data_IF_713281447848
#
_entry.id   IF_713281447848
#
_cell.length_a   1.000
_cell.length_b   1.000
_cell.length_c   1.000
_cell.angle_alpha   90.00
_cell.angle_beta   90.00
_cell.angle_gamma   90.00
#
_symmetry.space_group_name_H-M   'P 1'
#
loop_
_entity.id
_entity.type
_entity.pdbx_description
1 polymer ?
#
# COMPACT_ATOMS: atom_id res chain seq x y z
N UNK A 1 6.99 20.61 -21.89
CA UNK A 1 6.25 20.55 -20.76
C UNK A 1 4.78 19.93 -21.99
N UNK A 2 4.31 18.48 -21.84
CA UNK A 2 3.21 17.69 -21.55
C UNK A 2 2.30 17.55 -20.93
N UNK A 3 1.09 17.63 -20.99
CA UNK A 3 -0.09 17.87 -20.05
C UNK A 3 -1.15 16.06 -20.78
N UNK A 4 -1.32 15.33 -19.86
CA UNK A 4 -2.01 14.32 -20.00
C UNK A 4 -3.58 14.92 -19.40
N UNK A 5 -4.56 14.14 -19.70
CA UNK A 5 -5.98 14.87 -19.44
C UNK A 5 -6.70 13.02 -18.99
N UNK A 6 -7.33 12.66 -18.15
CA UNK A 6 -8.25 11.56 -17.97
C UNK A 6 -8.86 11.64 -19.45
N UNK A 7 -9.53 12.41 -19.64
CA UNK A 7 -10.97 12.19 -20.35
C UNK A 7 -10.57 12.94 -21.86
N UNK A 8 -11.05 12.66 -23.11
CA UNK A 8 -10.96 13.40 -24.15
C UNK A 8 -11.67 14.55 -24.04
N UNK A 9 -12.22 15.40 -23.38
CA UNK A 9 -12.94 16.82 -23.33
C UNK A 9 -11.59 17.64 -22.81
N UNK A 10 -10.77 16.71 -22.31
CA UNK A 10 -9.79 17.78 -21.24
C UNK A 10 -10.54 18.77 -19.95
N UNK A 11 -11.08 17.61 -19.57
CA UNK A 11 -12.08 18.20 -18.18
C UNK A 11 -10.89 17.88 -16.98
N UNK A 12 -10.34 17.04 -16.79
CA UNK A 12 -9.77 16.31 -15.83
C UNK A 12 -8.41 16.08 -15.95
N UNK A 13 -7.45 16.76 -14.88
CA UNK A 13 -6.26 16.71 -15.66
C UNK A 13 -5.48 15.54 -14.85
N UNK A 14 -4.91 14.76 -15.41
CA UNK A 14 -3.93 13.53 -14.95
C UNK A 14 -2.42 14.23 -14.70
N UNK A 15 -1.60 14.42 -15.17
CA UNK A 15 -0.42 15.02 -15.06
C UNK A 15 0.45 15.56 -16.07
N UNK A 16 1.39 16.34 -15.52
CA UNK A 16 2.31 17.22 -16.03
C UNK A 16 3.56 16.63 -16.06
N UNK A 17 3.94 16.35 -17.49
CA UNK A 17 5.37 16.31 -17.54
C UNK A 17 6.22 17.39 -17.87
N UNK A 18 7.66 17.71 -16.81
CA UNK A 18 8.32 18.70 -17.11
C UNK A 18 9.69 17.71 -17.78
N UNK A 19 10.24 18.55 -18.65
CA UNK A 19 11.89 18.47 -19.60
C UNK A 19 12.28 19.66 -19.33
N UNK A 20 13.73 19.03 -19.45
CA UNK A 20 15.11 19.82 -19.49
C UNK A 20 15.07 20.57 -20.69
N UNK A 21 16.22 21.21 -20.39
CA UNK A 21 16.98 22.05 -22.19
C UNK A 21 17.32 21.10 -22.97
N UNK A 22 17.54 19.53 -23.09
CA UNK A 22 17.60 18.61 -23.47
C UNK A 22 16.64 18.05 -23.71
N UNK A 23 15.49 17.88 -23.40
CA UNK A 23 14.35 17.30 -23.82
C UNK A 23 14.22 16.57 -22.87
N UNK A 24 14.89 15.76 -22.15
CA UNK A 24 14.79 15.08 -21.02
C UNK A 24 13.76 15.03 -20.06
N UNK A 25 12.75 14.22 -19.53
CA UNK A 25 12.14 14.24 -18.90
C UNK A 25 12.35 14.32 -17.30
N UNK A 26 12.05 15.00 -16.40
CA UNK A 26 12.76 15.09 -15.19
C UNK A 26 12.07 15.21 -14.14
N UNK A 27 10.98 16.00 -14.59
CA UNK A 27 9.63 15.38 -13.35
C UNK A 27 8.21 15.45 -13.80
N UNK A 28 7.39 14.32 -12.74
CA UNK A 28 5.93 14.30 -13.39
C UNK A 28 4.84 14.69 -11.95
N UNK A 29 4.02 15.78 -12.62
CA UNK A 29 3.28 16.45 -11.75
C UNK A 29 1.99 15.42 -11.92
N UNK A 30 1.59 14.53 -10.90
CA UNK A 30 -0.01 13.72 -10.74
C UNK A 30 -0.90 15.09 -10.02
N UNK A 31 -1.88 14.98 -10.68
CA UNK A 31 -3.31 15.56 -9.86
C UNK A 31 -4.64 14.95 -9.06
N UNK A 32 -5.05 15.11 -8.13
CA UNK A 32 -5.93 14.81 -7.75
C UNK A 32 -7.36 14.55 -8.91
N UNK A 33 -8.07 13.65 -8.84
CA UNK A 33 -9.16 13.97 -9.73
C UNK A 33 -10.62 15.32 -9.18
N UNK A 34 -9.98 15.64 -8.29
CA UNK A 34 -10.77 16.86 -7.47
C UNK A 34 -9.78 18.10 -7.79
N UNK A 35 -9.11 18.27 -8.62
CA UNK A 35 -8.08 19.23 -9.30
C UNK A 35 -7.36 19.84 -8.66
N UNK A 36 -6.05 19.24 -8.20
CA UNK A 36 -5.41 19.81 -7.37
C UNK A 36 -3.93 18.95 -7.61
N UNK A 37 -2.62 19.44 -7.34
CA UNK A 37 -1.75 18.60 -7.53
C UNK A 37 -1.41 17.90 -6.42
N UNK A 38 -1.11 16.67 -6.54
CA UNK A 38 -1.20 15.68 -5.26
C UNK A 38 0.19 15.11 -5.18
N UNK A 39 1.07 14.96 -6.31
CA UNK A 39 2.11 14.79 -5.71
C UNK A 39 3.13 14.86 -7.23
N UNK A 40 4.75 15.35 -6.49
CA UNK A 40 5.71 15.55 -7.88
C UNK A 40 6.46 14.34 -7.58
N UNK A 41 6.99 13.90 -8.69
CA UNK A 41 7.72 12.50 -8.88
C UNK A 41 9.03 13.25 -9.59
N UNK A 42 9.92 13.53 -8.94
CA UNK A 42 11.73 13.79 -9.29
C UNK A 42 12.49 12.39 -9.88
N UNK A 43 12.85 12.84 -11.32
CA UNK A 43 13.41 11.70 -12.22
C UNK A 43 15.09 11.80 -12.28
N UNK A 44 15.39 10.57 -12.28
CA UNK A 44 16.76 10.19 -12.72
C UNK A 44 17.22 10.80 -14.49
N UNK A 45 18.30 11.04 -15.43
CA UNK A 45 18.35 11.12 -16.73
C UNK A 45 17.38 9.75 -17.01
N UNK A 46 17.62 8.60 -16.71
CA UNK A 46 17.50 7.46 -16.84
C UNK A 46 16.18 6.70 -16.98
N UNK A 47 15.43 8.35 -16.27
CA UNK A 47 13.40 7.94 -15.89
C UNK A 47 13.33 6.94 -14.68
N UNK A 48 14.33 7.04 -13.83
CA UNK A 48 13.99 6.22 -12.48
C UNK A 48 13.78 7.55 -11.24
N UNK A 49 12.91 6.81 -10.52
CA UNK A 49 12.18 7.63 -9.14
C UNK A 49 13.58 8.07 -8.35
N UNK A 50 13.74 9.04 -8.06
CA UNK A 50 14.21 9.64 -7.25
C UNK A 50 13.75 10.29 -5.81
N UNK A 51 12.81 10.54 -6.01
CA UNK A 51 11.65 11.47 -4.91
C UNK A 51 10.76 11.43 -5.33
N UNK A 52 9.34 11.26 -4.36
CA UNK A 52 8.55 11.80 -4.47
C UNK A 52 7.96 13.28 -3.13
N UNK A 53 7.10 13.70 -4.04
CA UNK A 53 6.54 14.77 -2.61
C UNK A 53 4.99 14.61 -2.73
N UNK A 54 4.24 14.47 -1.70
CA UNK A 54 2.49 14.27 -1.34
C UNK A 54 2.62 15.89 -0.99
N UNK A 55 1.11 16.26 -1.57
CA UNK A 55 0.90 17.80 -0.97
C UNK A 55 -0.18 17.50 -0.55
N UNK A 56 -0.99 18.51 0.57
CA UNK A 56 -2.62 18.68 0.48
C UNK A 56 -2.83 19.79 -0.22
N UNK A 57 -4.20 19.68 -0.71
CA UNK A 57 -5.06 20.45 -2.01
C UNK A 57 -4.53 22.18 -1.51
N UNK A 58 -4.21 22.29 -0.09
CA UNK A 58 -2.97 24.15 0.06
C UNK A 58 -1.87 24.04 -0.49
N UNK A 59 -1.25 23.19 -1.22
CA UNK A 59 -0.08 23.22 -1.65
C UNK A 59 1.04 22.91 -1.00
N UNK A 60 0.92 22.54 0.36
CA UNK A 60 1.93 21.79 1.60
C UNK A 60 2.70 20.82 1.63
N UNK A 61 4.00 20.35 1.47
CA UNK A 61 4.14 19.26 1.06
C UNK A 61 4.15 18.45 2.37
N UNK A 62 3.31 17.11 2.75
CA UNK A 62 2.92 16.80 3.60
C UNK A 62 3.76 15.09 3.99
N UNK A 63 3.90 14.45 2.71
CA UNK A 63 4.85 13.28 2.50
C UNK A 63 5.95 13.25 1.61
N UNK A 64 7.20 13.04 1.57
CA UNK A 64 8.29 12.51 0.39
C UNK A 64 8.49 11.67 1.10
N UNK A 65 8.71 10.38 0.07
CA UNK A 65 9.61 9.31 -0.18
C UNK A 65 10.82 9.26 -1.15
N UNK A 66 11.47 9.13 -0.83
CA UNK A 66 12.81 8.81 -1.44
C UNK A 66 13.32 7.45 -1.72
N UNK A 67 14.07 7.21 -3.05
CA UNK A 67 14.37 5.94 -3.56
C UNK A 67 15.97 5.99 -3.99
N UNK A 68 16.09 5.03 -3.97
CA UNK A 68 17.81 4.15 -4.21
C UNK A 68 17.53 4.46 -5.94
N UNK A 69 18.42 4.94 -6.70
CA UNK A 69 17.78 5.07 -8.69
C UNK A 69 19.00 3.61 -8.59
N UNK A 70 19.75 3.59 -8.33
CA UNK A 70 20.97 2.35 -8.32
C UNK A 70 20.34 0.85 -8.98
N UNK A 71 19.48 0.66 -7.87
CA UNK A 71 18.72 -0.91 -8.25
C UNK A 71 17.64 -1.13 -9.55
N UNK A 72 17.47 -1.84 -9.80
CA UNK A 72 16.99 -2.00 -11.40
C UNK A 72 15.54 -1.51 -11.39
N UNK A 73 14.69 -1.85 -9.90
CA UNK A 73 13.49 -1.34 -9.30
C UNK A 73 14.13 -0.28 -8.05
N UNK A 74 13.67 1.12 -8.62
CA UNK A 74 13.82 2.07 -7.03
C UNK A 74 12.94 1.14 -6.20
N UNK A 75 13.91 1.16 -4.98
CA UNK A 75 13.32 0.71 -3.60
C UNK A 75 13.32 2.43 -2.80
N UNK A 76 12.16 2.02 -2.06
CA UNK A 76 12.03 3.00 -0.70
C UNK A 76 13.14 2.87 -0.28
N UNK A 77 14.20 4.15 0.23
CA UNK A 77 14.79 4.37 1.59
C UNK A 77 14.92 4.91 2.39
N UNK A 78 13.63 5.71 2.39
CA UNK A 78 13.69 6.71 3.57
C UNK A 78 12.06 7.41 3.22
N UNK A 79 10.87 7.53 4.07
CA UNK A 79 9.98 8.06 4.32
C UNK A 79 10.04 9.43 4.92
N UNK A 80 9.94 10.24 4.92
CA UNK A 80 9.46 11.81 5.94
C UNK A 80 7.77 12.02 5.89
N UNK A 81 7.21 12.05 7.19
CA UNK A 81 6.28 12.87 7.16
C UNK A 81 5.84 13.83 7.85
N UNK A 82 5.25 15.08 7.60
CA UNK A 82 5.37 15.94 8.10
C UNK A 82 3.91 16.02 9.09
N UNK A 83 4.24 15.47 10.20
CA UNK A 83 2.67 15.89 10.63
C UNK A 83 2.39 17.02 11.88
N UNK A 84 1.19 17.63 12.50
CA UNK A 84 1.19 18.53 13.35
C UNK A 84 2.20 18.78 14.63
N UNK A 85 2.69 17.41 15.14
CA UNK A 85 3.45 17.27 15.64
C UNK A 85 5.09 17.42 15.87
N UNK A 86 4.95 17.72 14.61
CA UNK A 86 7.20 17.37 13.79
C UNK A 86 7.02 16.74 12.71
N UNK A 87 7.95 16.44 12.59
CA UNK A 87 8.49 15.33 11.48
C UNK A 87 8.73 13.80 11.82
N UNK A 88 7.69 12.89 11.29
CA UNK A 88 8.24 11.34 11.88
C UNK A 88 8.83 10.68 10.11
N UNK A 89 10.09 9.32 10.72
CA UNK A 89 10.36 8.73 9.80
C UNK A 89 9.80 7.50 9.86
N UNK A 90 10.28 6.51 8.34
CA UNK A 90 9.57 5.53 7.78
C UNK A 90 10.58 4.83 7.06
N UNK A 91 10.76 3.53 7.75
CA UNK A 91 12.11 2.81 6.35
C UNK A 91 11.74 2.64 5.33
N UNK A 92 10.07 1.69 5.23
CA UNK A 92 9.46 1.18 4.14
C UNK A 92 7.98 1.59 4.01
N UNK A 93 6.98 1.53 3.23
CA UNK A 93 5.72 1.18 3.30
C UNK A 93 5.02 0.99 4.05
N UNK A 94 5.02 -0.16 4.64
CA UNK A 94 4.55 -0.95 5.53
C UNK A 94 4.70 -0.41 6.97
N UNK A 95 6.18 0.09 7.43
CA UNK A 95 5.53 0.58 8.45
C UNK A 95 4.37 2.15 8.67
N UNK A 96 4.91 2.68 7.19
CA UNK A 96 4.05 4.05 7.10
C UNK A 96 2.62 3.83 7.64
N UNK A 97 2.16 2.16 6.35
CA UNK A 97 0.56 1.84 6.19
C UNK A 97 0.66 1.48 8.43
N UNK A 98 0.74 0.72 8.60
CA UNK A 98 0.74 0.49 9.88
C UNK A 98 0.30 1.43 10.53
N UNK A 99 0.95 3.00 10.63
CA UNK A 99 1.23 3.63 11.22
C UNK A 99 -0.37 4.63 11.21
N UNK A 100 -1.04 4.58 9.92
CA UNK A 100 -2.09 5.67 9.06
C UNK A 100 -3.05 4.50 9.79
N UNK A 101 -2.82 2.84 9.56
CA UNK A 101 -3.93 2.37 10.50
C UNK A 101 -4.22 2.67 11.69
N UNK A 102 -3.13 2.43 12.86
CA UNK A 102 -2.90 2.89 14.32
C UNK A 102 -3.56 4.08 14.19
N UNK A 103 -3.18 5.23 13.58
CA UNK A 103 -4.27 6.67 13.95
C UNK A 103 -5.52 6.42 13.21
N UNK A 104 -6.01 5.75 12.43
CA UNK A 104 -7.85 5.50 11.82
C UNK A 104 -8.46 4.90 13.19
N UNK A 105 -7.32 3.75 13.93
CA UNK A 105 -8.36 3.22 14.75
C UNK A 105 -9.37 4.42 15.86
N UNK A 106 -10.29 3.64 15.77
CA UNK A 106 -11.19 4.01 17.10
C UNK A 106 -11.49 2.97 18.06
N UNK A 107 -11.68 2.87 19.31
CA UNK A 107 -12.40 1.86 20.40
C UNK A 107 -13.91 1.37 19.71
N UNK A 108 -13.56 0.16 19.39
CA UNK A 108 -14.96 -0.73 18.68
C UNK A 108 -14.92 -0.69 16.96
N UNK A 109 -13.62 -0.06 16.32
CA UNK A 109 -13.55 -0.48 14.90
C UNK A 109 -13.13 -1.37 14.76
N UNK A 110 -13.27 -2.30 13.49
CA UNK A 110 -12.95 -3.74 13.52
C UNK A 110 -12.32 -3.63 12.06
N UNK A 111 -10.87 -3.99 11.79
CA UNK A 111 -10.47 -3.56 10.88
C UNK A 111 -10.16 -5.28 9.53
N UNK A 112 -10.91 -4.58 8.11
CA UNK A 112 -10.84 -6.45 7.27
C UNK A 112 -9.56 -6.21 6.67
N UNK A 113 -8.44 -7.51 6.88
CA UNK A 113 -7.48 -7.87 6.15
C UNK A 113 -7.98 -8.56 5.00
N UNK A 114 -7.68 -8.03 3.96
CA UNK A 114 -7.61 -8.74 2.36
C UNK A 114 -6.84 -8.65 1.43
N UNK A 115 -6.26 -9.32 0.52
CA UNK A 115 -5.56 -9.53 -0.05
C UNK A 115 -3.96 -9.70 1.35
N UNK A 116 -4.46 -10.83 1.72
CA UNK A 116 -3.47 -11.04 3.05
C UNK A 116 -1.70 -10.95 2.72
N UNK A 117 -1.29 -11.11 1.61
CA UNK A 117 -0.09 -11.43 0.71
C UNK A 117 0.51 -9.77 0.75
N UNK A 118 -0.54 -9.34 0.80
CA UNK A 118 0.30 -7.11 0.83
C UNK A 118 -0.17 -6.63 2.10
N UNK A 119 -1.54 -7.08 2.66
CA UNK A 119 -1.65 -6.12 4.30
C UNK A 119 -1.19 -7.43 5.40
N UNK A 120 -1.44 -8.52 5.23
CA UNK A 120 -0.66 -9.31 6.29
C UNK A 120 0.57 -8.44 6.89
N UNK A 121 1.55 -8.57 6.19
CA UNK A 121 2.72 -7.54 6.73
C UNK A 121 2.43 -6.41 7.28
N UNK A 122 1.70 -5.68 6.88
CA UNK A 122 1.40 -4.55 7.55
C UNK A 122 0.58 -4.35 8.80
N UNK A 123 -0.28 -5.28 8.61
CA UNK A 123 -1.37 -5.67 10.20
C UNK A 123 -0.54 -5.99 10.88
N UNK A 124 0.60 -7.21 10.40
CA UNK A 124 1.60 -8.01 11.76
C UNK A 124 2.39 -6.54 12.72
N UNK A 125 2.25 -5.36 11.92
CA UNK A 125 3.13 -4.12 12.41
C UNK A 125 2.42 -3.42 13.40
N UNK A 126 0.89 -3.36 13.27
CA UNK A 126 -0.30 -2.32 14.16
C UNK A 126 0.45 -3.24 14.98
N UNK A 127 -0.63 -1.88 16.21
CA UNK A 127 -0.64 -2.15 17.49
C UNK A 127 -1.63 -3.46 18.03
N UNK A 128 -1.71 -4.43 18.49
CA UNK A 128 -2.44 -5.51 18.92
C UNK A 128 -3.45 -5.73 19.39
N UNK A 129 -3.78 -4.20 19.91
CA UNK A 129 -5.97 -3.95 20.36
C UNK A 129 -6.05 -3.91 19.30
N UNK A 130 -5.82 -3.43 18.23
CA UNK A 130 -6.64 -3.22 17.14
C UNK A 130 -7.49 -4.69 16.21
N UNK A 131 -8.30 -5.18 16.61
CA UNK A 131 -9.27 -6.35 15.81
C UNK A 131 -8.98 -6.06 14.58
N UNK A 132 -8.86 -7.25 14.43
CA UNK A 132 -8.51 -7.84 12.87
C UNK A 132 -8.95 -8.82 12.44
N UNK A 133 -10.05 -9.14 11.54
CA UNK A 133 -10.82 -10.08 10.39
C UNK A 133 -9.92 -10.36 9.45
N UNK A 134 -9.21 -11.72 8.80
CA UNK A 134 -8.41 -12.16 7.74
C UNK A 134 -9.85 -12.50 6.93
N UNK A 135 -9.43 -12.26 5.74
CA UNK A 135 -10.64 -12.50 4.15
C UNK A 135 -9.71 -13.45 3.84
N UNK A 136 -10.59 -14.66 3.29
CA UNK A 136 -10.14 -15.76 2.93
C UNK A 136 -11.04 -15.80 0.90
N UNK A 137 -10.70 -15.30 0.78
CA UNK A 137 -11.64 -15.14 -0.78
C UNK A 137 -12.08 -16.32 -1.37
N UNK A 138 -11.21 -17.54 -1.06
CA UNK A 138 -10.62 -18.91 -2.41
C UNK A 138 -9.96 -19.92 -1.59
N UNK A 139 -10.34 -20.99 -2.17
CA UNK A 139 -9.81 -22.52 -1.45
C UNK A 139 -8.01 -21.99 -1.10
N UNK A 140 -8.01 -22.41 0.01
CA UNK A 140 -6.82 -21.74 0.94
C UNK A 140 -5.10 -23.04 0.62
N UNK A 141 -5.94 -24.05 0.12
CA UNK A 141 -4.94 -25.37 -0.25
C UNK A 141 -5.23 -25.30 -1.84
N UNK A 142 -3.69 -25.56 -2.18
CA UNK A 142 -3.36 -25.64 -3.57
C UNK A 142 -3.63 -26.81 -4.84
N UNK A 143 -4.51 -27.89 -3.76
CA UNK A 143 -4.80 -29.00 -4.20
C UNK A 143 -6.01 -29.25 -3.92
N UNK A 144 -7.66 -28.96 -3.80
CA UNK A 144 -9.01 -28.89 -3.86
C UNK A 144 -9.41 -30.49 -3.09
N UNK A 145 -8.77 -31.47 -4.19
CA UNK A 145 -9.11 -33.16 -3.83
C UNK A 145 -8.18 -33.81 -2.67
N UNK A 146 -7.39 -33.16 -2.22
CA UNK A 146 -6.48 -33.48 -1.29
C UNK A 146 -6.15 -32.09 0.17
N UNK A 147 -7.67 -32.08 0.83
CA UNK A 147 -7.58 -30.99 1.64
C UNK A 147 -6.20 -31.27 2.88
N UNK A 148 -6.24 -32.52 3.24
CA UNK A 148 -5.32 -33.09 4.56
C UNK A 148 -4.45 -32.70 4.09
N UNK A 149 -3.31 -32.89 3.10
CA UNK A 149 -1.97 -32.93 2.34
C UNK A 149 -1.50 -31.98 1.37
N UNK A 150 -2.55 -31.13 1.21
CA UNK A 150 -2.12 -30.30 0.24
C UNK A 150 -1.21 -28.94 0.85
N UNK A 151 -0.70 -28.28 0.53
CA UNK A 151 -0.23 -26.99 0.85
C UNK A 151 -1.19 -25.83 0.40
N UNK A 152 -0.46 -24.92 1.71
CA UNK A 152 -1.25 -24.02 2.15
C UNK A 152 -0.70 -22.63 0.73
N UNK A 153 -1.54 -22.29 0.04
CA UNK A 153 -1.44 -21.16 -0.41
C UNK A 153 -1.14 -19.83 -0.27
N UNK A 154 0.05 -19.69 -1.06
CA UNK A 154 0.97 -18.73 -0.56
C UNK A 154 0.29 -17.03 0.19
N UNK A 155 -1.27 -16.67 -0.63
CA UNK A 155 -1.42 -15.98 -0.67
C UNK A 155 -2.22 -15.74 0.82
N UNK A 156 -2.55 -17.12 1.80
CA UNK A 156 -2.42 -17.14 3.59
C UNK A 156 -2.08 -17.24 4.33
N UNK A 157 -0.55 -17.20 3.84
CA UNK A 157 0.82 -17.71 4.63
C UNK A 157 0.68 -16.55 5.88
N UNK A 158 0.98 -15.08 5.16
CA UNK A 158 1.22 -14.20 6.34
C UNK A 158 0.09 -14.00 7.34
N UNK A 159 -1.06 -14.85 7.18
CA UNK A 159 -2.23 -14.85 8.06
C UNK A 159 -1.94 -16.00 9.15
N UNK A 160 -1.57 -17.06 8.53
CA UNK A 160 -1.68 -18.86 8.86
C UNK A 160 -0.33 -18.59 9.64
N UNK A 161 0.93 -17.86 9.36
CA UNK A 161 1.93 -17.77 10.34
C UNK A 161 1.86 -17.30 11.40
N UNK A 162 0.94 -16.02 11.86
CA UNK A 162 0.64 -15.32 12.66
C UNK A 162 -0.56 -15.31 12.64
N UNK A 163 -1.54 -16.33 13.38
CA UNK A 163 -2.81 -16.62 13.71
C UNK A 163 -2.77 -15.40 15.00
N UNK A 164 -2.25 -15.43 16.16
CA UNK A 164 -2.16 -14.76 17.15
C UNK A 164 -2.74 -13.50 17.13
N UNK A 165 -2.34 -12.34 16.03
CA UNK A 165 -2.49 -11.63 15.73
C UNK A 165 -4.09 -11.21 15.26
N UNK A 166 -4.29 -12.43 14.96
CA UNK A 166 -6.25 -11.78 14.15
C UNK A 166 -6.93 -12.73 15.50
N UNK A 167 -8.31 -11.12 15.14
CA UNK A 167 -9.30 -11.73 16.20
C UNK A 167 -10.19 -12.75 15.38
N UNK A 168 -9.96 -12.93 13.96
CA UNK A 168 -10.93 -14.22 13.19
C UNK A 168 -10.41 -14.45 11.59
N UNK A 169 -11.04 -15.34 11.48
CA UNK A 169 -10.96 -15.14 9.67
C UNK A 169 -12.54 -15.68 9.56
N UNK A 170 -12.45 -14.68 8.24
CA UNK A 170 -13.57 -14.24 7.45
C UNK A 170 -13.85 -15.80 6.18
N UNK A 171 -14.22 -16.52 6.15
CA UNK A 171 -14.44 -17.57 4.73
C UNK A 171 -15.71 -17.35 4.23
N UNK A 172 -15.90 -18.00 3.05
CA UNK A 172 -17.54 -17.72 2.29
C UNK A 172 -18.35 -18.99 2.26
N UNK A 173 -18.10 -19.81 2.83
CA UNK A 173 -18.45 -21.35 3.15
C UNK A 173 -18.31 -22.11 4.34
N UNK A 174 -19.02 -22.20 4.83
CA UNK A 174 -19.05 -23.62 6.45
C UNK A 174 -18.33 -24.32 5.60
N UNK A 175 -18.17 -25.28 4.17
CA UNK A 175 -17.22 -26.18 4.02
C UNK A 175 -15.77 -25.68 4.28
N UNK A 176 -15.39 -24.18 3.55
CA UNK A 176 -14.20 -23.66 3.93
C UNK A 176 -14.14 -23.70 5.15
N UNK A 177 -14.37 -22.94 6.26
CA UNK A 177 -14.04 -23.11 7.35
C UNK A 177 -14.01 -24.48 8.17
N UNK A 178 -14.63 -25.62 7.76
CA UNK A 178 -14.53 -26.87 8.17
C UNK A 178 -13.51 -27.05 7.85
N UNK A 179 -12.67 -26.75 6.64
CA UNK A 179 -11.48 -27.46 5.92
C UNK A 179 -10.48 -26.62 6.48
N UNK A 180 -10.72 -25.47 6.89
CA UNK A 180 -9.73 -24.62 7.57
C UNK A 180 -9.64 -25.03 8.86
N UNK A 181 -10.56 -24.98 9.52
CA UNK A 181 -10.34 -25.76 11.03
C UNK A 181 -9.33 -27.55 11.43
N UNK A 182 -9.31 -28.01 10.12
CA UNK A 182 -8.68 -29.24 10.28
C UNK A 182 -7.01 -28.99 10.40
N UNK A 183 -6.68 -27.39 9.77
CA UNK A 183 -5.13 -27.26 9.29
C UNK A 183 -4.82 -25.85 10.54
N UNK A 184 -5.72 -25.43 11.15
CA UNK A 184 -5.32 -24.41 12.29
C UNK A 184 -5.83 -24.87 13.13
#
# INVERSE_FOLDING_TARGET
MYVHFVDSNYQTLDYINHFDIQQRKIRRDFYDTRGFLSCSRILTSQQKVVMEQFFTPTQKVKFQKYYNPEHEHPTVQSIIYNTSRGVRFFNDENELLAFAINALYHLGDVFLCDKNIVTGPIIDQTDTKIPVLAVFHSTHVKNINDIYHSEIKQAYKPVLDNLSRYSGIIVSTEQQKTDLSVKI
#
